data_IF_590859532727
#
_entry.id   IF_590859532727
#
_cell.length_a   1.000
_cell.length_b   1.000
_cell.length_c   1.000
_cell.angle_alpha   90.00
_cell.angle_beta   90.00
_cell.angle_gamma   90.00
#
_symmetry.space_group_name_H-M   'P 1'
#
loop_
_entity.id
_entity.type
_entity.pdbx_description
1 polymer ?
#
# COMPACT_ATOMS: atom_id res chain seq x y z
N UNK A 1 3.04 12.30 5.45
CA UNK A 1 4.00 12.28 4.55
C UNK A 1 4.39 10.84 4.29
N UNK A 2 4.87 10.07 3.43
CA UNK A 2 5.83 8.99 3.39
C UNK A 2 7.48 9.68 3.52
N UNK A 3 7.97 9.44 4.33
CA UNK A 3 9.97 9.53 4.36
C UNK A 3 10.53 7.97 3.76
N UNK A 4 11.16 7.92 2.80
CA UNK A 4 11.40 6.74 2.16
C UNK A 4 13.20 6.62 2.84
N UNK A 5 13.80 6.01 3.26
CA UNK A 5 15.28 5.80 3.36
C UNK A 5 15.71 4.77 2.62
N UNK A 6 16.79 4.73 2.22
CA UNK A 6 16.86 3.32 0.85
C UNK A 6 18.63 3.76 0.72
N UNK A 7 18.90 2.38 0.02
CA UNK A 7 20.10 2.66 -0.19
C UNK A 7 20.28 2.09 -1.56
N UNK A 8 21.38 2.61 -2.27
CA UNK A 8 21.33 2.50 -3.52
C UNK A 8 22.29 1.66 -3.82
N UNK A 9 22.01 1.07 -4.95
CA UNK A 9 23.30 -0.33 -5.51
C UNK A 9 23.60 -0.24 -7.06
N UNK A 10 24.36 0.44 -7.79
CA UNK A 10 24.83 0.16 -9.10
C UNK A 10 25.61 -1.08 -9.40
N UNK A 11 24.75 -1.17 -10.73
CA UNK A 11 25.68 -2.64 -11.56
C UNK A 11 25.87 -1.97 -12.53
N UNK A 12 27.04 -1.82 -13.39
CA UNK A 12 27.05 -1.28 -15.02
C UNK A 12 27.68 -2.91 -15.48
N UNK A 13 26.56 -2.54 -16.89
CA UNK A 13 27.00 -3.99 -18.07
C UNK A 13 27.62 -3.56 -19.03
N UNK A 14 27.87 -4.05 -20.33
CA UNK A 14 28.18 -3.21 -21.19
C UNK A 14 26.58 -3.18 -21.95
N UNK A 15 26.28 -1.80 -22.07
CA UNK A 15 25.37 -1.39 -22.64
C UNK A 15 24.35 -0.70 -21.87
N UNK A 16 24.18 -1.06 -20.84
CA UNK A 16 22.77 -1.43 -19.73
C UNK A 16 23.50 -0.86 -18.32
N UNK A 17 22.84 -0.09 -17.86
CA UNK A 17 22.70 0.58 -16.18
C UNK A 17 22.00 -0.32 -14.99
N UNK A 18 21.99 -1.20 -14.11
CA UNK A 18 21.04 -1.84 -13.54
C UNK A 18 20.93 -1.01 -12.12
N UNK A 19 20.03 -0.24 -11.52
CA UNK A 19 20.19 0.09 -10.02
C UNK A 19 19.06 -0.82 -9.02
N UNK A 20 19.53 -0.78 -8.17
CA UNK A 20 18.51 -1.86 -7.13
C UNK A 20 18.73 -0.07 -5.40
N UNK A 21 17.30 -0.10 -6.06
CA UNK A 21 17.29 0.40 -4.09
C UNK A 21 16.49 -0.68 -3.44
N UNK A 22 16.75 -0.52 -2.07
CA UNK A 22 16.61 -1.20 -0.96
C UNK A 22 16.29 -0.77 0.02
N UNK A 23 15.26 -0.65 0.64
CA UNK A 23 14.80 0.20 1.70
C UNK A 23 14.91 -0.43 3.00
N UNK A 24 15.94 0.64 3.70
CA UNK A 24 16.98 0.39 4.69
C UNK A 24 15.58 0.61 6.15
N UNK A 25 14.35 0.93 5.88
CA UNK A 25 13.34 0.64 6.98
C UNK A 25 11.49 1.17 6.16
N UNK A 26 11.07 0.55 6.28
CA UNK A 26 9.40 1.07 5.90
C UNK A 26 9.30 2.35 6.79
N UNK A 27 8.33 3.24 6.41
CA UNK A 27 7.33 4.31 6.75
C UNK A 27 6.64 3.51 7.84
N UNK A 28 6.80 4.71 9.02
CA UNK A 28 6.19 3.97 9.96
C UNK A 28 4.75 3.76 10.19
N UNK A 29 3.97 4.99 9.37
CA UNK A 29 2.50 4.37 9.20
C UNK A 29 2.34 2.97 8.27
N UNK A 30 3.10 3.24 7.52
CA UNK A 30 3.07 1.68 6.79
C UNK A 30 3.04 0.57 7.96
N UNK A 31 4.00 0.43 8.85
CA UNK A 31 4.08 -0.31 9.60
C UNK A 31 2.79 -0.55 10.63
N UNK A 32 2.44 0.84 11.57
CA UNK A 32 1.48 0.29 11.57
C UNK A 32 0.02 -0.40 11.25
N UNK A 33 0.04 0.13 9.95
CA UNK A 33 -1.44 -0.64 9.17
C UNK A 33 -0.49 -1.87 9.08
N UNK A 34 0.58 -2.35 9.01
CA UNK A 34 0.37 -4.16 8.65
C UNK A 34 0.21 -4.76 9.87
N UNK A 35 0.57 -3.97 10.84
CA UNK A 35 -0.44 -5.02 12.39
C UNK A 35 -1.40 -5.18 12.32
N UNK A 36 -2.37 -4.40 11.86
CA UNK A 36 -3.92 -3.91 11.87
C UNK A 36 -4.37 -4.80 10.57
N UNK A 37 -3.75 -5.30 10.14
CA UNK A 37 -4.59 -5.76 8.38
C UNK A 37 -3.72 -6.77 8.12
N UNK A 38 -5.19 -7.83 6.87
CA UNK A 38 -4.33 -9.19 6.72
C UNK A 38 -3.29 -8.72 5.33
N UNK A 39 -3.45 -7.85 4.75
CA UNK A 39 -2.04 -8.13 3.89
C UNK A 39 -1.16 -7.63 3.63
N UNK A 40 0.48 -7.62 3.15
CA UNK A 40 1.61 -8.02 3.31
C UNK A 40 2.24 -6.88 3.02
N UNK A 41 3.23 -6.44 3.78
CA UNK A 41 4.14 -5.24 3.48
C UNK A 41 4.56 -5.45 1.58
N UNK A 42 4.73 -3.93 1.30
CA UNK A 42 4.97 -3.60 -0.37
C UNK A 42 6.68 -4.36 -0.61
N UNK A 43 7.22 -4.90 -1.39
CA UNK A 43 8.48 -5.01 -1.53
C UNK A 43 9.53 -3.90 -1.11
N UNK A 44 10.57 -4.86 -0.60
CA UNK A 44 11.63 -3.78 0.36
C UNK A 44 12.95 -3.70 -0.89
N UNK A 45 12.96 -3.99 -2.07
CA UNK A 45 13.32 -3.96 -3.28
C UNK A 45 12.70 -3.57 -4.78
N UNK A 46 13.52 -2.49 -5.20
CA UNK A 46 13.42 -2.37 -6.44
C UNK A 46 14.14 -1.94 -7.54
N UNK A 47 13.68 -2.66 -8.69
CA UNK A 47 15.10 -2.19 -9.98
C UNK A 47 14.78 -1.15 -10.62
N UNK A 48 15.67 -0.56 -11.28
CA UNK A 48 15.46 -0.41 -12.63
C UNK A 48 16.31 -0.32 -13.73
N UNK A 49 16.48 -0.53 -14.42
CA UNK A 49 17.30 -0.66 -16.14
C UNK A 49 17.04 0.28 -16.95
N UNK A 50 18.50 0.99 -17.40
CA UNK A 50 18.61 1.60 -18.49
C UNK A 50 19.63 0.76 -19.20
N UNK A 51 19.18 0.82 -20.74
CA UNK A 51 20.02 0.06 -22.02
C UNK A 51 20.07 1.04 -22.95
N UNK A 52 21.38 0.73 -23.17
CA UNK A 52 21.55 1.96 -24.91
C UNK A 52 21.18 1.05 -25.76
N UNK A 53 20.10 2.08 -26.42
CA UNK A 53 19.89 1.93 -27.46
C UNK A 53 20.51 1.81 -28.98
N UNK A 54 20.64 1.32 -30.12
CA UNK A 54 21.19 0.90 -31.16
C UNK A 54 21.22 2.27 -31.88
N UNK A 55 22.34 2.84 -32.57
CA UNK A 55 22.63 4.15 -32.80
C UNK A 55 23.11 5.18 -31.97
N UNK A 56 22.73 5.59 -30.44
CA UNK A 56 23.01 6.17 -29.10
C UNK A 56 24.27 6.15 -29.35
N UNK A 57 24.92 6.89 -28.51
CA UNK A 57 26.05 6.74 -27.78
C UNK A 57 25.66 6.66 -26.29
N UNK A 58 26.23 5.65 -25.88
CA UNK A 58 26.25 5.16 -24.58
C UNK A 58 26.54 6.15 -23.24
N UNK A 59 25.76 6.58 -22.47
CA UNK A 59 26.28 7.85 -21.56
C UNK A 59 26.33 7.21 -20.11
N UNK A 60 26.61 6.68 -19.10
CA UNK A 60 26.91 5.75 -18.01
C UNK A 60 26.18 6.85 -17.22
N UNK A 61 26.66 8.24 -16.58
CA UNK A 61 25.56 8.82 -15.71
C UNK A 61 24.05 9.11 -15.94
N UNK A 62 23.85 9.63 -17.42
CA UNK A 62 22.36 9.38 -17.79
C UNK A 62 21.66 8.11 -17.88
N UNK A 63 22.58 7.36 -18.16
CA UNK A 63 21.80 5.81 -17.86
C UNK A 63 21.37 5.34 -16.42
N UNK A 64 22.59 5.74 -15.79
CA UNK A 64 22.43 5.42 -13.78
C UNK A 64 20.92 6.70 -13.40
N UNK A 65 21.10 7.74 -14.07
CA UNK A 65 19.35 8.78 -13.49
C UNK A 65 18.30 7.89 -13.79
N UNK A 66 18.29 7.41 -15.32
CA UNK A 66 17.24 7.00 -15.67
C UNK A 66 17.01 5.69 -15.02
N UNK A 67 17.39 4.52 -14.70
CA UNK A 67 17.70 3.34 -14.18
C UNK A 67 17.04 3.99 -12.70
N UNK A 68 17.99 4.62 -12.03
CA UNK A 68 17.57 4.66 -10.91
C UNK A 68 15.86 5.27 -10.34
N UNK A 69 15.63 6.80 -11.46
CA UNK A 69 14.37 7.02 -11.16
C UNK A 69 13.27 5.98 -11.72
N UNK A 70 13.90 5.04 -12.65
CA UNK A 70 12.69 3.82 -12.78
C UNK A 70 12.29 2.86 -11.42
N UNK A 71 13.63 2.47 -10.78
CA UNK A 71 13.32 2.21 -9.48
C UNK A 71 12.14 3.05 -8.44
N UNK A 72 13.13 4.20 -8.41
CA UNK A 72 11.81 4.81 -7.41
C UNK A 72 10.81 5.07 -8.06
N UNK A 73 10.25 5.10 -9.34
CA UNK A 73 9.07 4.93 -10.09
C UNK A 73 8.07 3.91 -9.26
N UNK A 74 9.05 2.54 -9.58
CA UNK A 74 8.92 1.45 -9.29
C UNK A 74 8.11 1.25 -7.65
N UNK A 75 9.12 1.95 -6.91
CA UNK A 75 8.48 1.86 -5.49
C UNK A 75 7.46 2.66 -5.04
N UNK A 76 7.14 4.00 -5.73
CA UNK A 76 6.32 4.83 -5.94
C UNK A 76 4.97 3.99 -5.92
N UNK A 77 5.15 3.42 -6.92
CA UNK A 77 3.47 2.69 -7.61
C UNK A 77 3.39 1.67 -6.35
N UNK A 78 4.75 0.85 -6.02
CA UNK A 78 3.69 -0.35 -5.27
C UNK A 78 3.24 0.22 -3.57
N UNK A 79 3.58 1.20 -3.48
CA UNK A 79 3.25 1.60 -2.07
C UNK A 79 2.04 2.07 -2.29
N UNK A 80 1.89 2.99 -3.78
CA UNK A 80 0.50 3.38 -4.15
C UNK A 80 -0.70 2.07 -3.82
N UNK A 81 -0.18 1.22 -4.82
CA UNK A 81 -0.72 -0.01 -4.97
C UNK A 81 -1.11 -0.33 -3.37
N UNK A 82 -0.54 -0.43 -2.28
CA UNK A 82 -0.07 -1.18 -1.46
C UNK A 82 -1.45 -0.29 -0.12
N UNK A 83 -1.68 1.21 -0.40
CA UNK A 83 -2.43 2.12 0.48
C UNK A 83 -3.87 2.21 -0.50
N UNK A 84 -4.10 2.22 -1.92
CA UNK A 84 -4.98 1.70 -2.78
C UNK A 84 -5.95 0.24 -1.80
N UNK A 85 -4.97 -0.58 -1.83
CA UNK A 85 -5.63 -2.14 -1.05
C UNK A 85 -5.98 -1.45 0.38
N UNK A 86 -5.28 -1.24 0.92
CA UNK A 86 -5.75 -0.26 2.51
C UNK A 86 -7.19 -0.14 2.63
N UNK A 87 -7.00 0.95 1.82
CA UNK A 87 -8.33 1.91 1.79
C UNK A 87 -9.71 1.06 1.44
N UNK A 88 -9.25 0.44 0.40
CA UNK A 88 -10.35 -0.42 0.11
C UNK A 88 -10.70 -1.21 1.27
N UNK A 89 -10.16 -2.02 1.62
CA UNK A 89 -10.19 -2.90 2.93
C UNK A 89 -10.97 -2.48 4.11
N UNK A 90 -10.44 -0.68 4.57
CA UNK A 90 -11.05 0.25 5.72
C UNK A 90 -12.31 0.33 5.19
N UNK A 91 -12.59 0.43 3.79
CA UNK A 91 -13.90 0.99 3.41
C UNK A 91 -15.09 -0.17 3.55
N UNK A 92 -14.52 -1.53 3.19
CA UNK A 92 -15.31 -2.42 3.10
C UNK A 92 -15.61 -2.92 4.88
N UNK A 93 -14.59 -2.88 5.80
CA UNK A 93 -14.93 -3.31 7.31
C UNK A 93 -15.77 -2.32 8.04
N UNK A 94 -15.61 -1.03 7.50
CA UNK A 94 -16.83 0.20 8.06
C UNK A 94 -18.00 -0.27 7.25
N UNK A 95 -18.55 -0.60 6.47
CA UNK A 95 -19.06 -1.17 5.64
C UNK A 95 -20.07 -2.09 6.50
N UNK A 96 -19.34 -3.30 6.70
CA UNK A 96 -19.65 -4.53 7.88
C UNK A 96 -20.11 -4.29 8.84
N UNK A 97 -19.39 -3.44 9.19
CA UNK A 97 -19.94 -2.95 11.13
C UNK A 97 -20.63 -1.58 11.33
N UNK A 98 -21.30 -0.61 9.84
CA UNK A 98 -22.70 -0.31 9.93
C UNK A 98 -23.75 -1.06 9.41
N UNK A 99 -23.17 -1.76 8.79
CA UNK A 99 -24.46 -3.34 8.86
C UNK A 99 -25.34 -3.72 9.85
N UNK A 100 -23.89 -4.23 11.37
CA UNK A 100 -23.80 -4.47 12.13
C UNK A 100 -24.85 -3.80 13.01
N UNK A 101 -24.34 -2.78 13.24
CA UNK A 101 -25.10 -1.62 13.98
C UNK A 101 -26.70 -1.30 13.49
N UNK A 102 -26.56 -1.70 12.14
CA UNK A 102 -28.46 -1.54 12.14
C UNK A 102 -28.97 -2.47 12.30
N UNK A 103 -28.48 -3.69 12.36
CA UNK A 103 -29.15 -5.40 12.68
C UNK A 103 -28.98 -5.66 14.06
N UNK A 104 -28.21 -4.69 14.83
CA UNK A 104 -28.59 -4.51 16.69
C UNK A 104 -29.73 -3.79 16.83
N UNK A 105 -29.53 -2.72 16.18
CA UNK A 105 -30.61 -1.24 16.54
C UNK A 105 -32.62 -1.98 15.91
N UNK A 106 -32.64 -2.45 15.26
CA UNK A 106 -33.55 -3.05 14.20
C UNK A 106 -34.18 -4.00 15.57
N UNK A 107 -33.00 -5.16 16.13
CA UNK A 107 -33.50 -6.05 17.39
C UNK A 107 -33.66 -5.17 18.35
N UNK A 108 -32.98 -4.13 18.71
CA UNK A 108 -33.69 -3.59 19.92
C UNK A 108 -34.73 -3.28 20.04
N UNK A 109 -35.35 -2.39 18.90
CA UNK A 109 -36.45 -1.97 18.80
C UNK A 109 -37.84 -2.73 18.56
N UNK A 110 -37.41 -3.81 18.25
CA UNK A 110 -38.34 -5.15 18.22
C UNK A 110 -38.52 -5.23 19.73
N UNK A 111 -37.47 -5.88 20.34
CA UNK A 111 -37.12 -6.30 21.85
C UNK A 111 -38.48 -4.94 22.82
N UNK A 112 -37.46 -4.14 22.30
CA UNK A 112 -38.80 -2.93 23.17
C UNK A 112 -40.39 -2.63 22.87
N UNK A 113 -40.57 -2.89 21.95
CA UNK A 113 -42.13 -3.26 21.05
C UNK A 113 -42.58 -4.39 21.80
N UNK A 114 -41.69 -5.71 22.29
CA UNK A 114 -42.10 -6.85 22.86
C UNK A 114 -42.54 -6.58 24.43
N UNK A 115 -41.58 -5.50 25.37
CA UNK A 115 -42.02 -5.26 26.54
C UNK A 115 -43.02 -4.12 26.73
N UNK A 116 -43.43 -3.28 25.75
CA UNK A 116 -44.37 -2.10 25.91
C UNK A 116 -45.81 -3.48 25.85
N UNK A 117 -45.69 -4.27 24.74
CA UNK A 117 -46.89 -5.40 24.28
C UNK A 117 -47.61 -6.20 25.88
N UNK A 118 -45.90 -6.39 26.25
CA UNK A 118 -46.49 -7.28 27.54
C UNK A 118 -47.05 -6.35 28.89
N UNK A 119 -46.62 -5.71 29.13
CA UNK A 119 -46.75 -4.00 30.02
C UNK A 119 -47.82 -3.78 29.89
N UNK A 120 -48.74 -3.56 28.49
CA UNK A 120 -49.73 -3.08 28.19
C UNK A 120 -51.09 -4.01 28.97
N UNK A 121 -50.50 -4.85 28.97
CA UNK A 121 -51.92 -6.33 28.85
C UNK A 121 -51.78 -7.11 30.29
N UNK A 122 -51.16 -6.52 31.18
CA UNK A 122 -51.17 -6.72 32.48
C UNK A 122 -52.36 -5.94 33.03
#
# INVERSE_FOLDING_TARGET
>A
MYKFDYTVNEFYYDKAVKVTITLNDYPKCILEEYYNSPFGLPPDTYVGIATHKKGDSFNKDLAFKVAERKAVRAMYSAFMNYEKRAQEYYEKCAAEHENLRAALSNKKLHITSSIKYLTKNK
#
